data_IF_832712153276
#
_entry.id   IF_832712153276
#
_cell.length_a   1.000
_cell.length_b   1.000
_cell.length_c   1.000
_cell.angle_alpha   90.00
_cell.angle_beta   90.00
_cell.angle_gamma   90.00
#
_symmetry.space_group_name_H-M   'P 1'
#
loop_
_entity.id
_entity.type
_entity.pdbx_description
1 polymer ?
#
# COMPACT_ATOMS: atom_id res chain seq x y z
N UNK A 1 0.90 15.56 -9.23
CA UNK A 1 0.29 14.31 -10.38
C UNK A 1 0.22 14.20 -11.51
N UNK A 2 0.62 14.22 -12.72
CA UNK A 2 0.62 14.35 -14.02
C UNK A 2 0.12 13.47 -14.88
N UNK A 3 -0.91 13.78 -15.71
CA UNK A 3 -1.74 13.31 -16.79
C UNK A 3 -1.12 12.91 -18.30
N UNK A 4 -0.43 11.86 -18.84
CA UNK A 4 -0.15 12.28 -19.86
C UNK A 4 -1.68 12.27 -21.06
N UNK A 5 -1.25 12.81 -22.20
CA UNK A 5 -2.01 13.07 -23.50
C UNK A 5 -2.53 11.63 -24.03
N UNK A 6 -1.58 10.67 -23.89
CA UNK A 6 -1.80 9.26 -24.13
C UNK A 6 -2.76 8.40 -23.46
N UNK A 7 -2.71 8.88 -22.23
CA UNK A 7 -3.88 8.02 -21.37
C UNK A 7 -5.14 8.80 -20.89
N UNK A 8 -5.75 9.75 -21.61
CA UNK A 8 -6.82 10.50 -21.44
C UNK A 8 -7.78 9.25 -22.51
N UNK A 9 -8.01 9.06 -23.08
CA UNK A 9 -8.73 7.71 -23.63
C UNK A 9 -9.03 6.55 -22.23
N UNK A 10 -8.21 6.17 -22.32
CA UNK A 10 -8.46 4.98 -21.13
C UNK A 10 -8.54 5.60 -20.00
N UNK A 11 -8.01 6.42 -19.24
CA UNK A 11 -8.79 7.45 -17.82
C UNK A 11 -9.98 7.55 -17.75
N UNK A 12 -10.55 8.02 -19.06
CA UNK A 12 -11.98 8.30 -19.17
C UNK A 12 -12.77 7.15 -19.18
N UNK A 13 -12.15 6.19 -19.87
CA UNK A 13 -13.43 4.64 -19.64
C UNK A 13 -12.75 4.00 -18.29
N UNK A 14 -12.37 4.88 -17.54
CA UNK A 14 -12.13 4.26 -15.91
C UNK A 14 -11.95 2.69 -15.74
N UNK A 15 -10.54 2.30 -15.97
CA UNK A 15 -10.68 1.15 -16.23
C UNK A 15 -10.21 0.12 -14.69
N UNK A 16 -9.37 1.41 -13.86
CA UNK A 16 -9.11 0.45 -12.66
C UNK A 16 -8.88 1.46 -11.58
N UNK A 17 -8.47 1.02 -10.08
CA UNK A 17 -8.87 2.26 -9.21
C UNK A 17 -7.19 3.05 -9.20
N UNK A 18 -6.58 3.02 -10.03
CA UNK A 18 -5.24 3.43 -9.95
C UNK A 18 -5.69 4.46 -10.92
N UNK A 19 -6.43 4.36 -12.22
CA UNK A 19 -6.49 5.81 -13.14
C UNK A 19 -7.51 5.91 -12.21
N UNK A 20 -8.71 6.19 -11.19
CA UNK A 20 -9.37 7.01 -10.94
C UNK A 20 -8.53 7.90 -9.86
N UNK A 21 -7.20 7.56 -9.31
CA UNK A 21 -6.64 8.93 -8.79
C UNK A 21 -6.16 9.68 -10.16
N UNK A 22 -6.52 9.67 -11.45
CA UNK A 22 -5.80 10.83 -12.45
C UNK A 22 -7.10 11.21 -13.17
N UNK A 23 -8.69 11.12 -12.47
CA UNK A 23 -9.56 11.58 -12.87
C UNK A 23 -9.72 12.88 -13.18
N UNK A 24 -10.67 13.97 -14.12
CA UNK A 24 -10.71 14.90 -13.90
C UNK A 24 -10.76 16.23 -12.60
N UNK A 25 -11.71 15.18 -11.79
CA UNK A 25 -12.06 15.90 -10.54
C UNK A 25 -11.97 15.09 -9.36
N UNK A 26 -10.77 14.77 -8.98
CA UNK A 26 -9.93 13.66 -8.45
C UNK A 26 -10.25 13.28 -6.85
N UNK A 27 -11.46 12.58 -6.26
CA UNK A 27 -12.03 12.54 -5.10
C UNK A 27 -11.12 12.77 -3.61
N UNK A 28 -10.10 13.25 -4.22
CA UNK A 28 -9.05 13.71 -2.97
C UNK A 28 -9.00 14.76 -2.88
N UNK A 29 -9.52 15.70 -3.79
CA UNK A 29 -9.20 17.35 -3.80
C UNK A 29 -9.63 18.13 -3.05
N UNK A 30 -10.43 17.71 -2.57
CA UNK A 30 -11.15 18.20 -0.73
C UNK A 30 -10.50 17.92 0.19
N UNK A 31 -9.67 17.11 0.24
CA UNK A 31 -8.68 16.77 1.49
C UNK A 31 -7.70 17.27 1.71
N UNK A 32 -7.13 18.18 0.85
CA UNK A 32 -5.82 19.28 0.64
C UNK A 32 -6.57 20.38 0.09
N UNK A 33 -5.79 21.37 1.48
CA UNK A 33 -6.08 22.82 1.37
C UNK A 33 -5.33 23.20 0.33
N UNK A 34 -4.10 22.65 0.42
CA UNK A 34 -3.20 23.49 -0.95
C UNK A 34 -3.57 22.96 -1.93
N UNK A 35 -4.55 22.00 -2.77
CA UNK A 35 -4.35 21.59 -4.00
C UNK A 35 -4.61 22.18 -5.23
N UNK A 36 -4.13 22.41 -5.99
CA UNK A 36 -3.97 23.40 -7.17
C UNK A 36 -3.55 22.61 -8.50
N UNK A 37 -4.81 23.03 -9.17
CA UNK A 37 -3.98 22.16 -10.78
C UNK A 37 -3.38 22.92 -11.30
N UNK A 38 -2.48 22.73 -11.95
CA UNK A 38 -1.22 23.44 -12.69
C UNK A 38 -1.27 23.88 -13.90
N UNK A 39 -0.71 25.33 -14.15
CA UNK A 39 -1.14 25.87 -15.58
C UNK A 39 -0.58 24.91 -16.44
N UNK A 40 -0.91 25.76 -17.84
CA UNK A 40 0.11 25.10 -19.38
C UNK A 40 1.35 25.42 -19.54
N UNK A 41 1.80 26.63 -18.55
CA UNK A 41 3.55 26.92 -18.64
C UNK A 41 4.13 26.07 -17.97
N UNK A 42 3.70 24.84 -16.87
CA UNK A 42 4.24 24.33 -15.75
C UNK A 42 4.45 22.78 -16.03
N UNK A 43 3.58 22.18 -17.32
CA UNK A 43 3.45 21.40 -17.71
C UNK A 43 4.99 20.96 -18.56
N UNK A 44 5.15 19.65 -18.25
CA UNK A 44 6.06 19.40 -19.32
C UNK A 44 5.53 18.64 -20.72
N UNK A 45 6.45 18.60 -21.56
CA UNK A 45 5.24 18.09 -23.06
C UNK A 45 5.06 16.59 -23.00
N UNK A 46 4.16 16.79 -23.88
CA UNK A 46 3.29 15.18 -23.49
C UNK A 46 2.39 15.36 -21.87
N UNK A 47 2.45 15.91 -21.17
CA UNK A 47 1.49 16.48 -20.04
C UNK A 47 0.15 17.03 -20.30
N UNK A 48 -0.87 16.62 -20.47
CA UNK A 48 -2.44 17.33 -20.79
C UNK A 48 -2.48 17.90 -19.58
N UNK A 49 -2.74 17.50 -18.63
CA UNK A 49 -2.89 18.09 -17.40
C UNK A 49 -1.94 17.86 -15.77
N UNK A 50 -1.96 18.57 -14.54
CA UNK A 50 -1.49 17.96 -13.55
C UNK A 50 -1.80 18.77 -12.50
N UNK A 51 -1.79 18.03 -10.78
CA UNK A 51 -1.72 18.78 -10.09
C UNK A 51 -0.80 19.23 -8.80
N UNK A 52 -0.95 19.59 -7.98
CA UNK A 52 0.32 19.15 -7.08
C UNK A 52 -0.91 20.02 -5.60
N UNK A 53 -0.04 18.85 -4.43
CA UNK A 53 -0.97 19.07 -2.83
C UNK A 53 0.31 18.48 -1.80
N UNK A 54 0.18 19.37 -0.50
CA UNK A 54 0.85 18.67 0.22
C UNK A 54 0.69 16.95 0.64
N UNK A 55 1.64 16.49 1.06
CA UNK A 55 1.12 15.16 1.04
C UNK A 55 2.23 14.68 1.72
N UNK A 56 2.49 13.76 2.44
CA UNK A 56 3.19 12.94 3.40
C UNK A 56 4.01 11.40 2.76
N UNK A 57 5.25 11.81 3.08
CA UNK A 57 5.95 9.90 2.23
C UNK A 57 6.76 9.36 3.80
N UNK A 58 5.65 8.16 4.06
CA UNK A 58 6.42 7.40 5.38
C UNK A 58 7.44 6.65 5.20
N UNK A 59 8.38 6.82 5.93
CA UNK A 59 9.28 6.01 6.10
C UNK A 59 9.16 4.73 6.42
N UNK A 60 8.53 3.90 5.74
CA UNK A 60 7.96 2.41 6.38
C UNK A 60 9.45 1.85 7.56
N UNK A 61 10.21 1.69 7.21
CA UNK A 61 11.71 1.18 8.05
C UNK A 61 11.49 1.71 9.76
N UNK A 62 11.35 2.76 9.92
CA UNK A 62 11.24 3.94 10.84
C UNK A 62 9.58 3.39 11.55
N UNK A 63 8.85 3.95 11.09
CA UNK A 63 7.19 3.92 10.88
C UNK A 63 6.84 2.63 11.61
N UNK A 64 7.40 1.74 11.24
CA UNK A 64 6.29 -0.17 11.57
C UNK A 64 7.08 -0.40 13.05
N UNK A 65 8.47 -0.31 13.32
CA UNK A 65 9.64 -0.51 14.23
C UNK A 65 8.82 0.99 15.72
N UNK A 66 8.67 1.87 15.22
CA UNK A 66 8.06 3.40 16.38
C UNK A 66 6.56 2.52 16.42
N UNK A 67 5.35 2.03 15.51
CA UNK A 67 4.49 1.56 16.05
C UNK A 67 4.21 0.56 16.64
N UNK A 68 4.99 -0.85 16.50
CA UNK A 68 5.40 -1.93 17.47
C UNK A 68 5.44 -1.49 18.89
N UNK A 69 6.49 -0.37 19.19
CA UNK A 69 6.77 0.17 20.50
C UNK A 69 5.50 0.86 20.90
N UNK A 70 4.83 1.52 20.33
CA UNK A 70 3.77 2.38 20.95
C UNK A 70 2.77 1.22 21.41
N UNK A 71 2.31 -0.71 20.67
CA UNK A 71 1.52 -1.24 21.14
C UNK A 71 1.71 -1.60 21.98
N UNK A 72 3.24 -2.04 22.24
CA UNK A 72 3.73 -2.51 23.51
C UNK A 72 4.04 -1.57 24.46
N UNK A 73 3.93 -0.42 24.79
CA UNK A 73 4.06 0.91 25.65
C UNK A 73 2.60 0.69 26.14
N UNK A 74 1.25 0.45 25.63
CA UNK A 74 -0.20 0.09 25.50
C UNK A 74 -0.44 -1.29 26.17
N UNK A 75 0.39 -2.15 26.16
CA UNK A 75 0.29 -3.53 27.57
C UNK A 75 0.29 -4.35 26.08
N UNK A 76 0.32 -3.94 24.85
CA UNK A 76 0.28 -5.36 23.81
C UNK A 76 1.03 -5.99 23.92
N UNK A 77 1.13 -7.71 23.98
CA UNK A 77 1.93 -8.68 24.37
C UNK A 77 1.84 -9.36 22.11
N UNK A 78 2.85 -9.34 21.69
CA UNK A 78 3.68 -9.58 20.71
C UNK A 78 3.79 -11.14 20.88
N UNK A 79 3.31 -11.78 19.52
CA UNK A 79 4.02 -13.48 19.55
C UNK A 79 3.99 -13.68 18.19
N UNK A 80 4.95 -14.69 18.00
CA UNK A 80 5.11 -15.28 16.41
C UNK A 80 4.71 -16.61 16.60
N UNK A 81 3.87 -16.30 16.08
CA UNK A 81 2.90 -18.49 15.43
C UNK A 81 3.00 -18.61 14.54
N UNK A 82 2.37 -19.20 13.54
CA UNK A 82 2.13 -20.34 12.97
C UNK A 82 0.51 -20.49 12.94
N UNK A 83 -0.23 -20.36 12.23
CA UNK A 83 -1.78 -20.47 12.41
C UNK A 83 -2.02 -20.96 10.89
N UNK A 84 -2.76 -21.91 11.34
CA UNK A 84 -3.35 -22.91 10.18
C UNK A 84 -4.80 -22.30 9.46
N UNK A 85 -5.31 -22.02 11.08
CA UNK A 85 -6.88 -21.76 10.99
C UNK A 85 -7.02 -20.70 11.84
N UNK A 86 -8.38 -19.74 11.74
CA UNK A 86 -8.42 -18.18 12.32
C UNK A 86 -8.97 -18.45 13.38
N UNK A 87 -9.83 -19.82 13.98
CA UNK A 87 -9.80 -20.16 15.09
C UNK A 87 -9.26 -20.51 16.36
N UNK A 88 -8.04 -21.04 15.55
CA UNK A 88 -6.66 -21.14 16.36
C UNK A 88 -6.16 -19.92 17.03
N UNK A 89 -6.31 -18.80 16.55
CA UNK A 89 -5.56 -17.61 17.01
C UNK A 89 -6.48 -17.15 18.51
N UNK A 90 -7.43 -17.49 18.62
CA UNK A 90 -8.47 -17.41 19.86
C UNK A 90 -7.91 -18.47 20.76
N UNK A 91 -7.25 -19.44 20.79
CA UNK A 91 -6.49 -20.33 21.65
C UNK A 91 -5.22 -20.13 21.73
N UNK A 92 -4.28 -19.03 20.80
CA UNK A 92 -3.36 -18.52 21.19
C UNK A 92 -2.97 -17.92 22.35
N UNK A 93 -3.59 -17.30 23.21
CA UNK A 93 -3.78 -16.73 24.88
C UNK A 93 -3.34 -17.59 25.86
N UNK A 94 -4.14 -18.59 25.46
CA UNK A 94 -4.27 -20.04 26.65
C UNK A 94 -3.00 -20.57 26.78
N UNK A 95 -1.96 -20.17 25.67
CA UNK A 95 -0.56 -20.48 25.90
C UNK A 95 0.66 -19.77 26.61
N UNK A 96 -0.23 -18.93 26.95
CA UNK A 96 0.97 -17.39 28.08
C UNK A 96 1.07 -17.92 29.30
N UNK A 97 2.35 -17.89 29.73
CA UNK A 97 2.47 -18.27 31.45
C UNK A 97 2.22 -17.46 32.23
N UNK A 98 1.06 -16.30 31.90
CA UNK A 98 0.39 -15.81 32.86
C UNK A 98 -1.38 -16.22 33.12
N UNK A 99 -1.27 -17.69 32.74
CA UNK A 99 -2.39 -18.22 33.39
C UNK A 99 -3.58 -18.01 33.71
N UNK A 100 -4.38 -16.88 33.07
CA UNK A 100 -5.55 -17.03 32.63
C UNK A 100 -6.20 -17.31 31.45
N UNK A 101 -6.49 -18.73 31.90
CA UNK A 101 -7.08 -19.73 30.31
C UNK A 101 -8.43 -19.23 29.80
N UNK A 102 -8.47 -17.94 29.40
CA UNK A 102 -9.74 -17.54 28.97
C UNK A 102 -9.63 -17.22 27.48
N UNK A 103 -10.18 -18.12 26.45
CA UNK A 103 -10.44 -18.15 25.26
C UNK A 103 -10.58 -16.61 25.00
N UNK A 104 -10.05 -16.04 23.90
CA UNK A 104 -10.28 -14.26 23.51
C UNK A 104 -11.97 -14.71 22.59
N UNK A 105 -12.71 -12.99 22.71
CA UNK A 105 -13.72 -12.96 22.72
C UNK A 105 -13.33 -12.80 20.70
N UNK A 106 -12.97 -11.95 20.46
CA UNK A 106 -12.89 -11.65 19.18
C UNK A 106 -11.18 -11.94 18.41
N UNK A 107 -11.28 -12.01 17.29
CA UNK A 107 -9.84 -12.60 16.63
C UNK A 107 -9.59 -11.39 15.27
N UNK A 108 -9.21 -10.33 15.14
CA UNK A 108 -8.93 -9.43 14.02
C UNK A 108 -8.13 -10.09 13.23
N UNK A 109 -8.64 -10.30 11.86
CA UNK A 109 -7.83 -11.27 10.90
C UNK A 109 -7.17 -10.04 9.62
N UNK A 110 -5.91 -9.67 9.87
CA UNK A 110 -5.21 -8.74 9.01
C UNK A 110 -4.28 -9.66 8.32
N UNK A 111 -4.63 -10.56 7.59
CA UNK A 111 -3.59 -11.84 7.47
C UNK A 111 -3.03 -11.07 5.74
N UNK A 112 -3.45 -10.57 4.98
CA UNK A 112 -3.22 -9.64 4.03
C UNK A 112 -3.69 -11.01 3.28
N UNK A 113 -2.11 -11.04 2.18
CA UNK A 113 -1.87 -12.26 0.76
C UNK A 113 -2.27 -13.53 1.48
N UNK A 114 -2.49 -14.13 3.12
CA UNK A 114 -2.59 -15.13 3.04
C UNK A 114 -4.17 -15.69 3.74
N UNK A 115 -4.95 -14.18 3.86
CA UNK A 115 -6.19 -15.03 3.81
C UNK A 115 -6.79 -15.49 3.20
N UNK A 116 -6.09 -15.79 1.81
CA UNK A 116 -6.75 -16.64 0.62
C UNK A 116 -6.45 -18.12 0.92
N UNK A 117 -5.40 -18.28 1.68
CA UNK A 117 -5.14 -19.59 2.44
C UNK A 117 -5.13 -19.93 3.97
N UNK A 118 -5.44 -19.30 4.83
CA UNK A 118 -5.78 -19.34 6.19
C UNK A 118 -7.36 -20.04 6.35
N UNK A 119 -7.48 -21.00 6.99
CA UNK A 119 -8.77 -22.09 7.14
C UNK A 119 -9.35 -21.40 7.65
N UNK A 120 -10.88 -21.63 7.28
CA UNK A 120 -12.23 -20.73 7.93
C UNK A 120 -12.07 -19.22 7.32
N UNK A 121 -11.59 -19.27 6.13
CA UNK A 121 -11.30 -17.39 5.70
C UNK A 121 -11.36 -17.79 4.29
N UNK A 122 -10.26 -18.77 3.63
CA UNK A 122 -10.10 -19.03 2.48
C UNK A 122 -10.54 -18.25 1.53
N UNK A 123 -10.38 -17.12 1.88
CA UNK A 123 -11.22 -16.07 0.50
C UNK A 123 -10.05 -15.89 -0.82
N UNK A 124 -10.86 -16.39 -2.14
CA UNK A 124 -10.75 -16.22 -3.04
C UNK A 124 -10.42 -15.42 -3.75
N UNK A 125 -11.12 -14.24 -3.31
CA UNK A 125 -11.23 -13.42 -4.27
C UNK A 125 -9.58 -12.24 -4.02
N UNK A 126 -8.67 -12.43 -3.14
CA UNK A 126 -7.66 -12.02 -2.75
C UNK A 126 -5.99 -13.16 -3.87
N UNK A 127 -5.60 -11.98 -3.72
CA UNK A 127 -4.81 -11.86 -5.24
C UNK A 127 -3.44 -10.82 -4.83
N UNK A 128 -2.13 -11.22 -5.26
CA UNK A 128 -0.81 -10.54 -5.49
C UNK A 128 -1.30 -9.73 -6.47
N UNK A 129 -0.64 -8.13 -6.36
CA UNK A 129 -0.05 -7.40 -7.05
C UNK A 129 0.62 -6.92 -6.81
N UNK A 130 2.29 -7.42 -8.01
CA UNK A 130 3.37 -7.55 -7.34
C UNK A 130 4.13 -6.38 -8.23
N UNK A 131 4.71 -5.57 -7.22
CA UNK A 131 5.43 -4.18 -7.13
C UNK A 131 6.59 -4.22 -7.58
N UNK A 132 7.33 -3.88 -8.58
CA UNK A 132 9.17 -3.47 -8.63
C UNK A 132 9.71 -2.20 -8.50
N UNK A 133 10.50 -2.08 -7.23
CA UNK A 133 10.86 -0.84 -7.51
C UNK A 133 12.68 -0.77 -6.92
N UNK A 134 13.19 0.47 -7.30
CA UNK A 134 14.44 0.69 -6.92
C UNK A 134 14.65 1.35 -6.05
N UNK A 135 15.75 1.47 -4.58
CA UNK A 135 15.79 2.75 -3.98
C UNK A 135 17.22 2.92 -4.25
N UNK A 136 17.28 4.20 -3.70
CA UNK A 136 18.13 5.01 -4.36
C UNK A 136 18.72 6.26 -2.93
N UNK A 137 20.05 6.48 -3.13
CA UNK A 137 20.46 7.85 -2.18
C UNK A 137 20.02 9.17 -2.32
N UNK A 138 19.63 8.86 -3.84
CA UNK A 138 19.89 10.36 -4.49
C UNK A 138 18.50 10.65 -3.76
N UNK A 139 18.41 12.29 -3.61
CA UNK A 139 16.67 12.30 -2.92
C UNK A 139 16.31 13.24 -3.85
N UNK A 140 15.00 13.35 -4.16
CA UNK A 140 13.84 14.10 -5.06
C UNK A 140 13.87 15.31 -4.41
N UNK A 141 13.76 16.44 -4.90
CA UNK A 141 12.84 17.34 -4.37
C UNK A 141 11.89 17.67 -3.93
N UNK A 142 10.64 16.64 -5.04
CA UNK A 142 9.46 16.15 -4.78
C UNK A 142 9.08 15.11 -4.99
N UNK A 143 7.54 15.05 -4.54
CA UNK A 143 7.20 13.40 -5.02
C UNK A 143 6.51 13.42 -6.45
N UNK A 144 6.65 12.58 -7.06
CA UNK A 144 5.99 12.59 -8.41
C UNK A 144 5.46 11.13 -8.53
N UNK A 145 4.17 11.45 -9.19
CA UNK A 145 3.53 10.10 -10.32
C UNK A 145 2.86 10.63 -11.18
N UNK A 146 2.83 9.58 -12.22
CA UNK A 146 2.15 9.91 -13.77
C UNK A 146 0.90 8.85 -14.07
N UNK A 147 0.25 8.80 -14.61
CA UNK A 147 -0.72 8.14 -15.47
C UNK A 147 -0.51 6.98 -15.82
N UNK A 148 0.63 6.83 -16.66
CA UNK A 148 0.91 5.85 -17.29
C UNK A 148 2.40 6.08 -17.89
N UNK A 149 2.90 4.95 -18.28
CA UNK A 149 4.34 4.55 -18.90
C UNK A 149 4.31 4.69 -20.76
N UNK A 150 5.25 4.10 -21.62
CA UNK A 150 5.15 3.97 -22.73
C UNK A 150 5.56 2.42 -22.75
N UNK A 151 6.43 1.72 -21.51
CA UNK A 151 7.13 0.78 -21.46
C UNK A 151 6.09 -0.85 -21.27
N UNK A 152 4.63 -0.25 -20.80
CA UNK A 152 4.40 -1.55 -20.49
C UNK A 152 2.42 -1.04 -19.47
N UNK A 153 1.32 -1.68 -19.80
CA UNK A 153 0.72 -1.83 -19.18
C UNK A 153 0.31 -1.59 -17.82
N UNK A 154 1.51 -2.79 -16.89
CA UNK A 154 1.85 -2.90 -15.54
C UNK A 154 2.75 -2.18 -15.21
N UNK A 155 3.07 -1.12 -15.59
CA UNK A 155 4.38 -0.34 -15.78
C UNK A 155 3.58 1.20 -15.13
N UNK A 156 4.64 1.20 -13.65
CA UNK A 156 4.13 2.76 -13.66
C UNK A 156 5.19 3.92 -13.38
N UNK A 157 5.10 5.14 -13.18
CA UNK A 157 6.27 6.30 -12.58
C UNK A 157 5.69 6.51 -11.53
N UNK A 158 6.46 6.84 -10.64
CA UNK A 158 6.15 6.94 -9.24
C UNK A 158 8.18 7.48 -8.77
N UNK A 159 8.03 8.47 -7.78
CA UNK A 159 9.35 9.22 -7.14
C UNK A 159 8.86 9.61 -6.10
N UNK A 160 9.32 8.87 -4.96
CA UNK A 160 9.27 8.94 -3.57
C UNK A 160 10.02 9.11 -2.63
N UNK A 161 10.34 10.43 -2.18
CA UNK A 161 11.61 10.44 -1.53
C UNK A 161 11.34 10.42 0.11
N UNK A 162 12.01 9.42 1.03
CA UNK A 162 11.69 9.02 2.30
C UNK A 162 12.01 10.13 3.23
N UNK A 163 11.46 10.83 4.41
CA UNK A 163 12.52 11.04 5.13
C UNK A 163 13.34 10.62 6.25
N UNK A 164 14.63 11.26 6.77
CA UNK A 164 15.12 10.73 7.99
C UNK A 164 16.27 9.71 6.81
N UNK A 165 16.83 9.99 5.91
CA UNK A 165 17.45 9.24 5.06
C UNK A 165 17.20 7.87 4.57
N UNK A 166 15.76 7.80 4.49
CA UNK A 166 15.00 6.73 3.84
C UNK A 166 15.63 6.93 2.25
N UNK A 167 15.92 7.13 1.85
CA UNK A 167 16.28 7.32 0.19
C UNK A 167 15.60 7.76 -0.29
N UNK A 168 15.14 7.50 -1.52
CA UNK A 168 13.71 7.65 -2.77
C UNK A 168 13.91 6.55 -3.22
N UNK A 169 11.87 6.07 -3.24
CA UNK A 169 11.65 5.05 -3.95
C UNK A 169 11.44 5.22 -5.49
N UNK A 170 11.88 4.67 -6.61
CA UNK A 170 11.52 5.21 -7.71
C UNK A 170 11.45 3.62 -7.79
N UNK A 171 9.89 4.07 -8.85
CA UNK A 171 8.72 2.68 -9.26
C UNK A 171 8.46 3.01 -10.89
N UNK A 172 7.25 1.86 -10.74
CA UNK A 172 7.24 0.81 -10.68
C UNK A 172 6.88 -0.52 -11.48
N UNK A 173 6.06 -1.07 -10.97
CA UNK A 173 5.03 -2.13 -11.33
C UNK A 173 3.82 -2.31 -10.58
N UNK A 174 2.49 -2.96 -11.60
CA UNK A 174 1.98 -3.52 -10.60
C UNK A 174 1.05 -4.18 -11.34
N UNK A 175 1.54 -5.43 -11.07
CA UNK A 175 1.60 -7.04 -11.84
C UNK A 175 0.34 -8.07 -11.24
N UNK A 176 -0.35 -8.01 -11.70
CA UNK A 176 -1.87 -8.58 -10.83
C UNK A 176 -1.89 -10.14 -11.25
N UNK A 177 -1.82 -11.08 -10.13
CA UNK A 177 -1.50 -12.45 -10.11
C UNK A 177 -0.36 -12.95 -10.28
N UNK A 178 0.82 -12.31 -9.88
CA UNK A 178 2.18 -12.74 -10.21
C UNK A 178 2.80 -12.52 -8.74
N UNK A 179 3.27 -13.49 -8.32
CA UNK A 179 3.75 -14.26 -7.46
C UNK A 179 5.37 -14.30 -7.34
N UNK A 180 6.09 -13.75 -8.64
CA UNK A 180 7.55 -13.81 -8.78
C UNK A 180 8.21 -12.70 -7.38
N UNK A 181 8.99 -13.15 -6.89
CA UNK A 181 9.08 -12.28 -5.14
C UNK A 181 10.93 -11.72 -5.92
N UNK A 182 11.59 -12.17 -7.02
CA UNK A 182 12.57 -12.23 -7.54
C UNK A 182 12.73 -10.31 -8.58
N UNK A 183 13.69 -9.61 -8.45
CA UNK A 183 13.98 -8.40 -9.26
C UNK A 183 14.24 -8.54 -10.60
N UNK A 184 13.52 -8.29 -11.36
CA UNK A 184 13.91 -8.33 -12.92
C UNK A 184 14.85 -7.27 -12.77
N UNK A 185 16.08 -7.37 -13.68
CA UNK A 185 16.83 -6.58 -14.21
C UNK A 185 16.34 -5.52 -15.34
N UNK A 186 15.38 -5.85 -15.91
CA UNK A 186 14.86 -5.37 -17.23
C UNK A 186 14.14 -4.18 -16.98
N UNK A 187 13.24 -4.26 -15.76
CA UNK A 187 12.19 -3.46 -14.83
C UNK A 187 13.01 -2.81 -13.96
N UNK A 188 13.86 -3.14 -13.31
CA UNK A 188 14.79 -1.58 -12.62
C UNK A 188 15.52 -0.88 -13.68
N UNK A 189 16.17 -2.01 -14.76
CA UNK A 189 16.81 -0.52 -15.79
C UNK A 189 15.84 0.59 -16.44
N UNK A 190 14.07 0.18 -16.81
CA UNK A 190 13.31 0.84 -17.75
C UNK A 190 12.69 1.83 -15.99
N UNK A 191 12.72 1.22 -15.19
CA UNK A 191 12.04 2.33 -13.84
C UNK A 191 13.06 3.32 -13.58
N UNK A 192 14.46 3.07 -13.34
CA UNK A 192 15.44 3.88 -13.29
C UNK A 192 15.60 5.13 -14.45
N UNK A 193 15.61 4.43 -16.06
CA UNK A 193 14.79 5.07 -16.73
C UNK A 193 14.07 6.24 -16.71
N UNK A 194 13.04 6.11 -16.79
CA UNK A 194 11.63 6.60 -16.58
C UNK A 194 11.76 7.61 -15.47
N UNK A 195 12.82 7.36 -14.34
CA UNK A 195 12.89 8.32 -13.13
C UNK A 195 13.73 9.38 -13.74
N UNK A 196 14.63 8.98 -14.20
CA UNK A 196 16.02 10.28 -14.47
C UNK A 196 14.98 11.09 -15.71
N UNK A 197 14.32 10.64 -16.14
CA UNK A 197 14.11 11.16 -17.48
C UNK A 197 12.97 12.29 -16.89
N UNK A 198 12.15 11.68 -16.02
CA UNK A 198 11.08 12.76 -15.26
C UNK A 198 11.56 13.70 -14.56
N UNK A 199 12.51 13.54 -13.56
CA UNK A 199 13.21 13.91 -12.64
C UNK A 199 14.80 14.03 -12.58
N UNK A 200 15.36 15.05 -13.89
CA UNK A 200 16.62 15.26 -14.21
C UNK A 200 17.61 15.34 -12.53
N UNK A 201 16.80 16.25 -11.52
CA UNK A 201 17.29 16.63 -10.72
C UNK A 201 17.64 15.78 -9.61
N UNK A 202 17.38 14.33 -9.57
CA UNK A 202 17.54 13.32 -8.96
C UNK A 202 19.26 13.08 -9.72
N UNK A 203 19.62 12.98 -10.03
CA UNK A 203 21.31 13.55 -11.26
C UNK A 203 21.63 14.11 -11.38
N UNK A 204 21.62 15.21 -11.08
CA UNK A 204 22.04 16.34 -12.21
C UNK A 204 23.87 16.75 -12.45
N UNK A 205 22.93 16.64 -14.16
CA UNK A 205 24.25 16.41 -15.21
C UNK A 205 24.41 15.14 -15.53
N UNK A 206 24.28 14.29 -15.15
CA UNK A 206 24.20 12.90 -15.65
C UNK A 206 22.81 11.89 -15.94
N UNK A 207 23.49 10.45 -15.98
CA UNK A 207 21.87 9.47 -16.44
C UNK A 207 22.22 8.54 -15.63
N UNK A 208 21.11 7.20 -15.66
CA UNK A 208 20.94 6.09 -14.47
C UNK A 208 22.26 5.91 -14.24
N UNK A 209 23.45 5.63 -14.14
CA UNK A 209 24.69 5.71 -14.13
C UNK A 209 24.80 6.51 -12.74
N UNK A 210 24.16 7.46 -12.85
CA UNK A 210 24.33 8.25 -11.83
C UNK A 210 23.76 8.45 -10.07
N UNK A 211 22.57 7.14 -10.31
CA UNK A 211 21.91 6.92 -9.06
C UNK A 211 22.66 5.92 -8.34
N UNK A 212 22.96 6.13 -7.05
CA UNK A 212 23.05 5.49 -5.79
C UNK A 212 22.27 4.49 -5.75
N UNK A 213 22.62 3.41 -6.09
CA UNK A 213 21.71 2.39 -5.66
C UNK A 213 21.54 1.76 -4.30
N UNK A 214 20.89 1.65 -3.43
CA UNK A 214 21.02 1.10 -2.24
C UNK A 214 20.12 -0.61 -2.36
N UNK A 215 19.15 -0.71 -3.15
CA UNK A 215 18.25 -2.18 -3.09
C UNK A 215 18.02 -2.02 -4.28
N UNK A 216 17.59 -2.97 -5.03
CA UNK A 216 16.37 -3.51 -5.72
C UNK A 216 15.24 -4.57 -4.97
N UNK A 217 13.93 -4.16 -4.89
CA UNK A 217 12.98 -4.66 -3.93
C UNK A 217 11.46 -4.97 -4.79
N UNK A 218 10.92 -6.11 -4.60
CA UNK A 218 9.65 -6.05 -4.80
C UNK A 218 9.00 -6.69 -3.78
N UNK A 219 7.70 -6.40 -3.91
CA UNK A 219 6.60 -6.73 -3.27
C UNK A 219 5.35 -7.21 -3.61
N UNK A 220 4.48 -7.93 -3.34
CA UNK A 220 3.58 -8.47 -3.37
C UNK A 220 2.34 -7.90 -2.47
N UNK A 221 1.39 -6.68 -2.98
CA UNK A 221 0.39 -5.84 -2.94
C UNK A 221 -0.89 -6.87 -2.25
N UNK A 222 -1.22 -7.00 -1.29
CA UNK A 222 -2.54 -8.20 -1.52
C UNK A 222 -3.72 -7.17 -1.89
N UNK A 223 -3.89 -7.43 -3.03
CA UNK A 223 -5.03 -7.11 -3.98
C UNK A 223 -6.43 -8.18 -3.15
N UNK A 224 -7.44 -7.46 -3.43
CA UNK A 224 -9.02 -8.30 -3.69
C UNK A 224 -9.96 -8.12 -4.57
N UNK A 225 -10.43 -8.54 -5.15
CA UNK A 225 -11.78 -8.04 -5.88
C UNK A 225 -12.90 -7.81 -5.01
N UNK A 226 -13.45 -6.56 -5.80
CA UNK A 226 -14.47 -6.05 -4.41
C UNK A 226 -14.12 -4.80 -3.96
N UNK A 227 -12.46 -5.38 -3.34
CA UNK A 227 -12.00 -4.59 -2.45
C UNK A 227 -12.19 -4.67 -1.04
N UNK A 228 -11.24 -3.29 -0.46
CA UNK A 228 -10.98 -4.03 0.90
C UNK A 228 -12.17 -4.85 1.65
N UNK A 229 -11.55 -6.12 2.11
CA UNK A 229 -12.37 -6.45 3.38
C UNK A 229 -12.60 -5.80 4.44
N UNK A 230 -13.74 -5.56 4.83
CA UNK A 230 -14.04 -4.74 6.67
C UNK A 230 -15.15 -4.81 7.10
N UNK A 231 -15.15 -6.00 7.61
CA UNK A 231 -16.27 -6.71 7.84
C UNK A 231 -16.21 -7.72 8.73
N UNK A 232 -17.49 -8.05 9.88
CA UNK A 232 -17.19 -9.05 10.93
C UNK A 232 -18.11 -10.67 10.51
N UNK A 233 -17.92 -11.48 10.70
CA UNK A 233 -17.99 -13.00 10.86
C UNK A 233 -17.78 -13.49 11.92
N UNK A 234 -18.58 -14.54 11.95
CA UNK A 234 -18.88 -15.75 12.89
C UNK A 234 -18.07 -17.29 11.99
N UNK A 235 -17.28 -17.37 12.90
CA UNK A 235 -16.15 -18.95 12.04
C UNK A 235 -16.59 -19.99 13.56
N UNK A 236 -17.41 -20.70 13.82
CA UNK A 236 -17.52 -21.46 14.81
C UNK A 236 -17.99 -21.02 15.49
N UNK A 237 -17.05 -20.96 16.68
CA UNK A 237 -17.52 -20.02 18.04
C UNK A 237 -16.69 -19.11 18.25
N UNK A 238 -16.32 -18.30 17.36
CA UNK A 238 -15.20 -17.00 17.53
C UNK A 238 -15.95 -15.93 16.61
N UNK A 239 -15.67 -15.18 17.14
CA UNK A 239 -16.12 -13.87 16.54
C UNK A 239 -14.99 -13.36 15.69
N UNK A 240 -14.85 -13.19 14.29
CA UNK A 240 -13.58 -12.51 13.46
C UNK A 240 -13.90 -11.32 12.68
N UNK A 241 -13.34 -10.34 12.54
CA UNK A 241 -13.16 -8.84 12.30
C UNK A 241 -12.21 -8.96 11.29
N UNK A 242 -12.72 -8.70 9.88
CA UNK A 242 -11.39 -9.37 9.02
C UNK A 242 -11.19 -7.89 8.29
N UNK A 243 -9.93 -7.56 8.32
CA UNK A 243 -9.30 -6.33 7.78
C UNK A 243 -7.97 -6.49 6.57
N UNK A 244 -8.68 -6.57 5.63
CA UNK A 244 -7.57 -6.88 4.83
C UNK A 244 -7.89 -6.56 3.20
N UNK A 245 -6.67 -6.77 2.12
CA UNK A 245 -7.25 -6.43 0.48
C UNK A 245 -6.69 -4.97 0.16
N UNK A 246 -6.26 -4.21 0.98
CA UNK A 246 -5.53 -3.08 0.67
C UNK A 246 -4.91 -2.55 -0.74
N UNK A 247 -4.15 -3.69 -1.34
CA UNK A 247 -3.59 -3.38 -2.50
C UNK A 247 -2.13 -2.44 -2.09
N UNK A 248 -2.15 -1.21 -3.03
CA UNK A 248 -1.17 -0.09 -2.87
C UNK A 248 -1.86 0.59 -1.58
N UNK A 249 -2.90 0.75 -0.88
CA UNK A 249 -3.54 1.83 -0.05
C UNK A 249 -3.33 1.50 1.77
N UNK A 250 -2.71 0.36 1.50
CA UNK A 250 -2.78 -0.38 3.24
C UNK A 250 -2.32 0.94 3.80
N UNK A 251 -1.39 2.10 3.86
CA UNK A 251 -0.98 2.86 4.46
C UNK A 251 -1.69 4.32 4.83
N UNK A 252 -2.07 4.17 3.56
CA UNK A 252 -2.93 5.71 3.75
C UNK A 252 -4.63 5.45 4.20
N UNK A 253 -4.72 4.34 3.76
CA UNK A 253 -5.88 4.15 4.48
C UNK A 253 -6.25 3.03 5.95
N UNK A 254 -4.85 3.11 6.32
CA UNK A 254 -4.77 2.49 7.64
C UNK A 254 -5.87 2.98 8.99
N UNK A 255 -5.73 4.27 9.14
CA UNK A 255 -6.51 4.53 10.09
C UNK A 255 -7.81 4.71 10.29
N UNK A 256 -8.31 5.26 8.91
CA UNK A 256 -10.09 5.19 8.77
C UNK A 256 -9.88 3.23 8.98
N UNK A 257 -9.08 2.09 7.87
CA UNK A 257 -9.86 1.16 8.36
C UNK A 257 -9.38 1.03 10.11
N UNK A 258 -8.51 1.04 10.99
CA UNK A 258 -8.62 0.70 12.19
C UNK A 258 -9.61 1.31 12.92
N UNK A 259 -10.49 2.57 12.73
CA UNK A 259 -11.49 2.71 13.25
C UNK A 259 -12.54 2.05 12.76
N UNK A 260 -12.68 1.67 11.85
CA UNK A 260 -13.97 1.20 11.20
C UNK A 260 -13.45 -0.78 12.15
N UNK A 261 -12.59 -1.03 11.81
CA UNK A 261 -12.30 -2.06 12.75
C UNK A 261 -13.17 -2.32 14.40
N UNK A 262 -12.01 -0.93 15.26
CA UNK A 262 -12.82 -0.90 16.43
C UNK A 262 -13.83 -0.75 16.67
N UNK A 263 -15.10 0.01 15.60
CA UNK A 263 -16.22 -0.05 15.25
C UNK A 263 -16.97 -1.42 15.61
N UNK A 264 -16.70 -1.84 14.62
CA UNK A 264 -17.11 -3.47 14.47
C UNK A 264 -16.71 -4.59 15.91
N UNK A 265 -15.45 -4.18 16.63
CA UNK A 265 -15.14 -5.03 17.67
C UNK A 265 -16.34 -4.49 19.00
N UNK A 266 -16.64 -3.15 19.00
CA UNK A 266 -17.78 -2.41 19.88
C UNK A 266 -19.10 -2.93 19.42
N UNK A 267 -19.49 -3.32 18.74
CA UNK A 267 -20.76 -3.61 18.15
C UNK A 267 -20.40 -5.30 18.58
N UNK A 268 -19.34 -5.94 18.45
CA UNK A 268 -19.46 -7.78 18.72
C UNK A 268 -19.78 -7.25 19.89
N UNK A 269 -18.98 -6.50 21.21
CA UNK A 269 -19.05 -6.25 22.67
C UNK A 269 -20.52 -5.99 23.01
N UNK A 270 -21.11 -5.47 22.95
CA UNK A 270 -22.27 -4.79 22.78
C UNK A 270 -23.39 -6.00 23.00
N UNK A 271 -23.45 -6.76 21.92
CA UNK A 271 -24.58 -7.30 21.64
C UNK A 271 -24.89 -8.20 22.97
N UNK A 272 -26.03 -8.75 22.98
CA UNK A 272 -26.60 -9.46 24.28
C UNK A 272 -25.92 -10.77 24.46
N UNK A 273 -25.34 -11.19 24.93
CA UNK A 273 -24.96 -12.63 25.69
C UNK A 273 -26.06 -13.35 25.67
N UNK A 274 -26.16 -13.96 24.78
CA UNK A 274 -27.06 -15.31 24.31
C UNK A 274 -26.90 -16.30 25.17
#
# INVERSE_FOLDING_TARGET
MYRREKDLERLRAGGSYFDSLFGEDPWYRAMFDDFRDLSAEELPAGIASGCEFGSVCINTMLYLPWLVGQCRANGVALRRAHVQHVSEAAGLLLLSHTGRGKAVDIVVNATGLLASRLGGVEDAAVHPVRGQVVVVRNEAPFMLTMSGTDDGPDELTYIMTRAAGGGTVIGGTAQRGQWESQPDPNFAMRIMRRAVEMMPELVPGGGVEGLDIIRHGVGLRPGRDGGVRLEKERVGDVWVVHNYGHAGWGYQGSYGCAAGVVELVDEILNMPKL
#
